data_IF_757143537256
#
_entry.id   IF_757143537256
#
_cell.length_a   1.000
_cell.length_b   1.000
_cell.length_c   1.000
_cell.angle_alpha   90.00
_cell.angle_beta   90.00
_cell.angle_gamma   90.00
#
_symmetry.space_group_name_H-M   'P 1'
#
loop_
_entity.id
_entity.type
_entity.pdbx_description
1 polymer ?
#
# COMPACT_ATOMS: atom_id res chain seq x y z
N UNK A 1 32.44 -5.78 -6.18
CA UNK A 1 32.78 -4.90 -4.88
C UNK A 1 31.53 -3.91 -4.87
N UNK A 2 30.76 -4.09 -4.22
CA UNK A 2 29.51 -3.50 -3.94
C UNK A 2 28.26 -4.27 -2.48
N UNK A 3 29.25 -4.44 -1.88
CA UNK A 3 28.56 -5.63 -0.90
C UNK A 3 28.81 -4.82 0.79
N UNK A 4 28.96 -3.68 0.79
CA UNK A 4 29.32 -2.99 2.22
C UNK A 4 28.07 -1.75 3.19
N UNK A 5 27.32 -1.70 2.26
CA UNK A 5 26.49 -0.60 2.38
C UNK A 5 25.33 -0.96 3.13
N UNK A 6 25.31 -2.61 2.94
CA UNK A 6 23.70 -2.79 3.20
C UNK A 6 23.40 -3.25 4.68
N UNK A 7 24.16 -3.23 5.64
CA UNK A 7 24.56 -4.15 6.90
C UNK A 7 23.20 -3.71 7.64
N UNK A 8 22.69 -2.40 7.23
CA UNK A 8 21.74 -1.86 8.33
C UNK A 8 20.06 -1.67 7.83
N UNK A 9 20.05 -1.94 6.33
CA UNK A 9 18.71 -1.56 5.85
C UNK A 9 17.70 -2.90 6.20
N UNK A 10 16.39 -2.49 6.87
CA UNK A 10 15.67 -3.57 7.17
C UNK A 10 15.19 -4.68 5.67
N UNK A 11 15.66 -5.46 5.70
CA UNK A 11 15.11 -7.12 4.91
C UNK A 11 13.91 -7.12 4.96
N UNK A 12 13.32 -7.68 4.30
CA UNK A 12 11.71 -8.17 3.91
C UNK A 12 12.46 -9.38 2.98
N UNK A 13 11.88 -10.45 3.59
CA UNK A 13 12.22 -12.07 2.97
C UNK A 13 10.69 -12.09 2.09
N UNK A 14 10.35 -13.27 0.88
CA UNK A 14 9.43 -13.26 0.02
C UNK A 14 8.90 -15.07 1.25
N UNK A 15 7.10 -14.73 1.67
CA UNK A 15 6.94 -15.71 2.23
C UNK A 15 7.18 -17.67 1.82
N UNK A 16 7.12 -17.17 0.60
CA UNK A 16 7.35 -18.42 -0.17
C UNK A 16 8.58 -18.85 -0.85
N UNK A 17 9.65 -18.06 -0.88
CA UNK A 17 10.98 -17.96 -1.71
C UNK A 17 11.95 -16.88 -0.54
N UNK A 18 12.87 -17.90 0.36
CA UNK A 18 14.15 -17.89 1.41
C UNK A 18 15.36 -17.35 0.90
N UNK A 19 15.51 -17.99 -0.79
CA UNK A 19 16.55 -16.99 -1.72
C UNK A 19 16.64 -15.51 -1.86
N UNK A 20 15.40 -14.93 -2.06
CA UNK A 20 14.70 -13.66 -2.61
C UNK A 20 14.93 -12.81 -1.37
N UNK A 21 15.50 -11.89 -1.42
CA UNK A 21 15.66 -10.83 -0.36
C UNK A 21 15.22 -9.38 -0.97
N UNK A 22 13.83 -9.03 -0.63
CA UNK A 22 13.33 -7.51 -1.08
C UNK A 22 13.77 -6.24 -0.28
N UNK A 23 13.80 -5.37 -0.63
CA UNK A 23 13.92 -3.96 -0.12
C UNK A 23 12.72 -2.90 -0.21
N UNK A 24 11.74 -2.02 0.74
CA UNK A 24 11.28 -1.66 0.15
C UNK A 24 12.14 -0.39 -0.19
N UNK A 25 12.36 0.16 -1.19
CA UNK A 25 12.77 1.49 -1.98
C UNK A 25 11.47 2.71 -1.84
N UNK A 26 11.96 3.73 -0.92
CA UNK A 26 10.76 4.47 -1.77
C UNK A 26 11.55 6.10 -2.53
N UNK A 27 11.76 5.67 -4.07
CA UNK A 27 12.19 6.64 -4.80
C UNK A 27 11.25 7.82 -5.86
N UNK A 28 11.41 8.91 -6.24
CA UNK A 28 10.47 9.61 -6.55
C UNK A 28 9.52 9.13 -7.81
N UNK A 29 10.01 7.89 -9.03
CA UNK A 29 9.42 7.12 -9.70
C UNK A 29 9.76 5.57 -10.30
N UNK A 30 9.69 4.68 -9.26
CA UNK A 30 10.19 3.60 -9.66
C UNK A 30 9.09 2.56 -8.88
N UNK A 31 9.37 0.99 -8.85
CA UNK A 31 8.72 0.04 -8.27
C UNK A 31 8.72 -0.13 -7.18
N UNK A 32 7.57 -0.55 -6.08
CA UNK A 32 7.47 -0.08 -4.96
C UNK A 32 8.55 -1.09 -4.02
N UNK A 33 8.96 -2.28 -4.69
CA UNK A 33 10.03 -2.85 -3.86
C UNK A 33 10.82 -3.62 -4.79
N UNK A 34 11.60 -3.67 -4.66
CA UNK A 34 13.23 -4.09 -5.41
C UNK A 34 13.81 -5.09 -4.83
N UNK A 35 13.94 -6.30 -5.25
CA UNK A 35 14.20 -7.88 -4.90
C UNK A 35 15.92 -8.07 -5.40
N UNK A 36 16.86 -8.60 -4.35
CA UNK A 36 18.29 -9.10 -4.52
C UNK A 36 17.81 -10.88 -5.14
N UNK A 37 18.52 -10.86 -5.94
CA UNK A 37 18.51 -12.28 -6.53
C UNK A 37 19.47 -12.99 -6.95
N UNK A 38 19.61 -14.36 -6.92
CA UNK A 38 20.71 -14.94 -6.92
C UNK A 38 20.90 -14.83 -8.63
N UNK A 39 22.36 -14.47 -9.25
CA UNK A 39 23.03 -14.30 -10.05
C UNK A 39 22.31 -15.02 -11.02
N UNK A 40 22.17 -16.31 -11.19
CA UNK A 40 21.96 -17.65 -11.85
C UNK A 40 20.87 -17.47 -12.62
N UNK A 41 20.06 -16.33 -11.77
CA UNK A 41 18.85 -15.72 -12.62
C UNK A 41 18.75 -14.65 -13.51
N UNK A 42 17.91 -14.62 -14.28
CA UNK A 42 17.59 -13.66 -16.05
C UNK A 42 16.95 -12.50 -15.58
N UNK A 43 17.11 -11.76 -15.76
CA UNK A 43 16.12 -10.35 -15.61
C UNK A 43 14.58 -10.58 -15.24
N UNK A 44 13.93 -11.39 -16.19
CA UNK A 44 12.67 -11.82 -16.16
C UNK A 44 12.10 -12.15 -14.88
N UNK A 45 13.06 -13.23 -14.36
CA UNK A 45 12.93 -13.89 -13.06
C UNK A 45 12.99 -12.59 -11.93
N UNK A 46 13.31 -11.60 -12.18
CA UNK A 46 13.80 -10.64 -11.11
C UNK A 46 12.33 -9.62 -11.41
N UNK A 47 11.81 -9.14 -12.52
CA UNK A 47 10.36 -8.81 -12.55
C UNK A 47 9.52 -9.42 -12.03
N UNK A 48 8.91 -10.75 -12.39
CA UNK A 48 8.19 -11.78 -11.74
C UNK A 48 8.69 -11.99 -10.58
N UNK A 49 9.52 -11.83 -9.86
CA UNK A 49 9.49 -12.25 -8.23
C UNK A 49 9.62 -10.62 -7.62
N UNK A 50 9.83 -9.74 -7.75
CA UNK A 50 9.48 -8.50 -8.05
C UNK A 50 7.58 -8.28 -7.33
N UNK A 51 6.99 -8.68 -8.23
CA UNK A 51 5.77 -8.56 -8.44
C UNK A 51 5.18 -9.77 -8.08
N UNK A 52 5.92 -11.11 -7.57
CA UNK A 52 5.30 -12.20 -6.44
C UNK A 52 5.29 -11.95 -5.71
N UNK A 53 6.23 -11.20 -5.26
CA UNK A 53 6.54 -10.68 -3.39
C UNK A 53 6.10 -9.41 -3.13
N UNK A 54 5.29 -8.83 -4.14
CA UNK A 54 4.23 -7.33 -4.42
C UNK A 54 2.65 -7.92 -3.71
N UNK A 55 2.40 -9.13 -4.18
CA UNK A 55 1.08 -9.28 -4.18
C UNK A 55 1.62 -10.75 -2.57
N UNK A 56 2.21 -11.62 -2.85
CA UNK A 56 2.35 -12.24 -1.90
C UNK A 56 3.33 -11.79 -0.34
N UNK A 57 2.73 -11.72 0.73
CA UNK A 57 3.14 -10.92 1.80
C UNK A 57 4.31 -11.18 1.68
N UNK A 58 5.44 -10.42 2.26
CA UNK A 58 6.71 -10.27 3.02
C UNK A 58 6.85 -10.25 4.05
N UNK A 59 7.96 -10.44 5.09
CA UNK A 59 7.78 -10.35 5.86
C UNK A 59 9.42 -9.78 6.60
N UNK A 60 9.74 -9.05 7.60
CA UNK A 60 11.05 -8.46 8.30
C UNK A 60 11.85 -9.70 8.75
N UNK A 61 12.82 -9.64 8.32
CA UNK A 61 13.45 -10.45 8.61
C UNK A 61 15.21 -9.85 9.17
N UNK A 62 15.38 -10.06 10.51
CA UNK A 62 16.88 -9.30 11.01
C UNK A 62 17.93 -9.89 10.51
N UNK A 63 19.37 -9.21 9.49
CA UNK A 63 20.53 -9.97 9.24
C UNK A 63 21.05 -11.18 10.39
N UNK A 64 21.66 -11.29 11.17
CA UNK A 64 21.82 -11.23 12.21
C UNK A 64 21.36 -12.47 12.87
N UNK A 65 19.78 -12.96 12.64
CA UNK A 65 19.28 -13.93 13.52
C UNK A 65 19.00 -15.17 12.17
N UNK A 66 19.17 -16.11 13.36
CA UNK A 66 18.35 -17.63 12.71
C UNK A 66 16.70 -16.62 11.54
N UNK A 67 16.38 -17.64 10.45
CA UNK A 67 15.03 -17.33 10.34
C UNK A 67 14.14 -17.60 11.10
N UNK A 68 13.18 -17.11 11.34
CA UNK A 68 11.82 -17.92 12.40
C UNK A 68 11.15 -19.06 11.69
N UNK A 69 10.87 -19.66 12.90
CA UNK A 69 10.16 -21.27 12.39
C UNK A 69 8.80 -21.00 11.74
N UNK A 70 8.58 -21.18 10.83
CA UNK A 70 7.59 -21.40 10.14
C UNK A 70 5.80 -21.51 11.10
N UNK A 71 5.55 -21.77 12.50
CA UNK A 71 4.84 -21.30 13.24
C UNK A 71 4.63 -19.40 13.67
N UNK A 72 5.64 -18.99 13.66
CA UNK A 72 5.86 -17.60 14.17
C UNK A 72 5.85 -16.50 12.70
N UNK A 73 6.28 -16.91 11.67
CA UNK A 73 5.85 -16.41 10.07
C UNK A 73 5.32 -15.54 9.86
N UNK A 74 3.52 -16.05 10.52
CA UNK A 74 2.30 -15.43 9.83
C UNK A 74 2.32 -13.95 10.52
N UNK A 75 2.84 -13.76 11.41
CA UNK A 75 2.72 -12.82 12.62
C UNK A 75 3.51 -11.76 12.06
N UNK A 76 4.62 -11.65 11.58
CA UNK A 76 5.59 -10.91 11.06
C UNK A 76 5.11 -10.40 9.49
N UNK A 77 4.19 -10.79 8.83
CA UNK A 77 3.47 -10.86 7.70
C UNK A 77 3.26 -8.91 7.53
N UNK A 78 4.02 -8.21 6.28
CA UNK A 78 3.84 -6.83 6.09
C UNK A 78 2.28 -6.85 5.39
N UNK A 79 0.90 -6.82 5.64
CA UNK A 79 0.17 -6.91 4.49
C UNK A 79 -0.80 -5.43 4.31
N UNK A 80 -0.20 -4.52 5.00
CA UNK A 80 -0.93 -3.69 5.40
C UNK A 80 -0.72 -2.03 4.67
N UNK A 81 0.49 -2.28 3.48
CA UNK A 81 0.40 -1.49 2.40
C UNK A 81 -0.46 -2.02 0.80
N UNK A 82 -0.77 -3.13 0.84
CA UNK A 82 -1.73 -3.74 0.21
C UNK A 82 -3.06 -2.58 0.53
N UNK A 83 -3.53 -2.76 1.49
CA UNK A 83 -4.95 -2.13 2.33
C UNK A 83 -4.68 -0.54 2.03
N UNK A 84 -3.81 -0.05 2.82
CA UNK A 84 -3.60 1.52 2.41
C UNK A 84 -4.59 2.28 1.93
N UNK A 85 -4.12 1.75 0.88
CA UNK A 85 -4.54 2.70 -0.74
C UNK A 85 -6.24 2.56 -0.49
N UNK A 86 -6.95 1.72 -0.12
CA UNK A 86 -8.32 1.28 -0.67
C UNK A 86 -8.90 2.28 0.79
N UNK A 87 -8.21 2.09 1.93
CA UNK A 87 -8.60 2.71 3.23
C UNK A 87 -8.68 4.24 3.01
N UNK A 88 -8.15 4.93 2.30
CA UNK A 88 -7.90 6.40 2.24
C UNK A 88 -8.94 6.39 0.82
N UNK A 89 -9.28 5.90 -0.17
CA UNK A 89 -10.20 5.83 -1.35
C UNK A 89 -11.88 5.92 -0.23
N UNK A 90 -11.77 4.76 0.72
CA UNK A 90 -13.21 4.90 1.64
C UNK A 90 -13.59 5.80 2.28
N UNK A 91 -11.86 6.90 2.85
CA UNK A 91 -12.36 7.54 3.89
C UNK A 91 -12.74 8.71 2.89
N UNK A 92 -11.94 9.49 1.81
CA UNK A 92 -12.56 9.94 1.19
C UNK A 92 -14.34 9.85 0.28
N UNK A 93 -14.54 8.78 -0.25
CA UNK A 93 -15.59 8.67 -0.20
C UNK A 93 -16.77 8.87 0.70
N UNK A 94 -16.31 8.77 2.12
CA UNK A 94 -17.05 8.97 3.45
C UNK A 94 -17.15 10.20 3.56
N UNK A 95 -16.50 10.98 3.32
CA UNK A 95 -15.85 12.96 4.06
C UNK A 95 -17.07 13.17 2.57
N UNK A 96 -17.18 12.67 1.37
CA UNK A 96 -18.27 12.91 0.65
C UNK A 96 -19.41 12.96 0.97
N UNK A 97 -19.27 11.75 1.62
CA UNK A 97 -21.48 11.55 1.95
C UNK A 97 -22.06 12.56 2.08
N UNK A 98 -21.49 13.27 3.39
CA UNK A 98 -22.34 14.74 4.00
C UNK A 98 -23.05 15.21 2.86
N UNK A 99 -22.29 15.26 1.46
CA UNK A 99 -21.80 16.79 0.44
C UNK A 99 -23.06 15.80 -0.51
N UNK A 100 -22.96 14.79 -0.60
CA UNK A 100 -24.45 13.98 -1.69
C UNK A 100 -25.20 14.05 -0.75
N UNK A 101 -25.51 13.55 0.34
CA UNK A 101 -26.46 13.13 0.97
C UNK A 101 -27.18 14.52 1.12
N UNK A 102 -27.04 15.97 1.49
CA UNK A 102 -27.15 16.98 1.15
C UNK A 102 -27.99 17.39 0.13
N UNK A 103 -26.61 17.51 -1.45
CA UNK A 103 -27.52 17.43 -2.78
C UNK A 103 -28.40 16.94 -2.79
N UNK A 104 -28.88 15.56 -2.40
CA UNK A 104 -30.03 14.80 -3.04
C UNK A 104 -31.29 14.87 -2.18
N UNK A 105 -31.07 15.30 -0.86
CA UNK A 105 -32.17 15.80 -0.07
C UNK A 105 -32.79 17.10 -0.20
N UNK A 106 -31.69 17.94 -0.75
CA UNK A 106 -32.51 19.10 -1.66
C UNK A 106 -32.59 19.12 -2.98
N UNK A 107 -32.70 17.65 -3.65
CA UNK A 107 -33.12 17.71 -5.01
C UNK A 107 -34.46 16.41 -4.26
N UNK A 108 -35.00 15.86 -3.78
CA UNK A 108 -35.93 15.20 -3.38
C UNK A 108 -36.82 16.71 -2.73
N UNK A 109 -36.61 17.54 -1.63
CA UNK A 109 -37.65 17.96 -0.80
C UNK A 109 -38.24 18.83 -1.51
N UNK A 110 -37.65 19.45 -3.35
CA UNK A 110 -38.68 19.74 -4.07
C UNK A 110 -38.63 21.59 -3.50
N UNK A 111 -37.74 21.99 -2.93
CA UNK A 111 -37.65 23.51 -2.18
C UNK A 111 -36.65 24.04 -2.74
N UNK A 112 -37.09 25.03 -3.54
CA UNK A 112 -35.96 25.98 -4.43
C UNK A 112 -35.39 26.99 -2.97
N UNK A 113 -34.22 26.62 -3.00
CA UNK A 113 -33.48 26.76 -1.71
C UNK A 113 -33.21 28.63 -2.59
N UNK A 114 -32.60 28.48 -3.76
CA UNK A 114 -32.44 29.92 -4.56
C UNK A 114 -33.70 31.14 -4.24
N UNK A 115 -34.65 30.41 -3.85
CA UNK A 115 -36.09 31.27 -4.02
C UNK A 115 -36.27 32.06 -2.23
N UNK A 116 -35.76 31.08 -1.63
CA UNK A 116 -36.63 31.29 -0.48
C UNK A 116 -34.97 32.17 0.14
N UNK A 117 -33.42 31.61 -0.12
CA UNK A 117 -32.36 32.76 -0.03
C UNK A 117 -32.79 34.01 -0.70
N UNK A 118 -33.48 34.34 -2.12
CA UNK A 118 -33.51 35.73 -2.50
C UNK A 118 -34.57 36.36 -1.96
N UNK A 119 -35.77 35.68 -1.73
CA UNK A 119 -36.89 36.21 -0.43
C UNK A 119 -36.03 36.95 0.56
N UNK A 120 -35.18 36.10 1.60
CA UNK A 120 -34.81 36.59 2.87
C UNK A 120 -33.72 37.85 2.11
N UNK A 121 -32.98 37.58 0.95
CA UNK A 121 -32.04 38.87 0.79
C UNK A 121 -32.92 40.06 0.11
N UNK A 122 -34.22 39.86 -0.39
CA UNK A 122 -34.88 41.18 -0.85
C UNK A 122 -35.57 41.49 0.21
N UNK A 123 -35.53 41.09 1.15
CA UNK A 123 -36.52 41.65 3.07
C UNK A 123 -35.25 42.40 3.57
#
# INVERSE_FOLDING_TARGET
MESRSYANVEREICRDNEQVHCFLYPPPLGKPIQCWIPQEFTRGWEEYAENYCWVANTYFAMVDKKLPPDVERPRLQLVYYQWAPIELAVQALLFCLPCLIWRLGVLHSGFNLHRVLQLAADA
#
